data_IF_751837967936
#
_entry.id   IF_751837967936
#
_cell.length_a   1.000
_cell.length_b   1.000
_cell.length_c   1.000
_cell.angle_alpha   90.00
_cell.angle_beta   90.00
_cell.angle_gamma   90.00
#
_symmetry.space_group_name_H-M   'P 1'
#
loop_
_entity.id
_entity.type
_entity.pdbx_description
1 polymer ?
#
# COMPACT_ATOMS: atom_id res chain seq x y z
N UNK A 1 -6.62 33.69 -9.21
CA UNK A 1 -8.21 33.20 -10.15
C UNK A 1 -7.68 31.42 -10.73
N UNK A 2 -7.71 30.65 -9.69
CA UNK A 2 -7.74 29.63 -10.56
C UNK A 2 -8.09 29.58 -11.39
N UNK A 3 -6.87 28.74 -12.90
CA UNK A 3 -7.53 28.75 -14.52
C UNK A 3 -8.47 27.41 -14.11
N UNK A 4 -9.47 26.56 -14.72
CA UNK A 4 -9.92 26.08 -14.30
C UNK A 4 -9.45 25.19 -14.93
N UNK A 5 -8.88 24.29 -15.12
CA UNK A 5 -8.27 22.67 -15.68
C UNK A 5 -9.13 22.01 -16.31
N UNK A 6 -8.79 21.86 -17.24
CA UNK A 6 -9.63 21.57 -18.52
C UNK A 6 -10.14 19.84 -17.83
N UNK A 7 -9.32 19.38 -17.15
CA UNK A 7 -9.18 17.67 -16.88
C UNK A 7 -9.36 17.99 -15.22
N UNK A 8 -9.70 16.55 -14.62
CA UNK A 8 -9.45 16.33 -12.72
C UNK A 8 -8.09 16.24 -12.52
N UNK A 9 -7.11 16.38 -11.79
CA UNK A 9 -5.80 16.53 -11.55
C UNK A 9 -5.53 15.15 -11.06
N UNK A 10 -6.65 14.70 -10.15
CA UNK A 10 -6.61 13.44 -9.19
C UNK A 10 -7.40 11.83 -9.73
N UNK A 11 -8.01 12.05 -10.98
CA UNK A 11 -8.23 11.18 -12.00
C UNK A 11 -6.71 11.02 -12.84
N UNK A 12 -6.47 11.87 -13.29
CA UNK A 12 -5.45 12.25 -14.12
C UNK A 12 -3.80 11.22 -13.67
N UNK A 13 -3.77 11.62 -11.82
CA UNK A 13 -2.56 11.07 -11.07
C UNK A 13 -2.99 9.82 -10.69
N UNK A 14 -4.55 9.05 -10.94
CA UNK A 14 -4.23 7.45 -10.62
C UNK A 14 -4.23 6.76 -11.96
N UNK A 15 -4.35 7.58 -13.20
CA UNK A 15 -3.70 7.02 -14.62
C UNK A 15 -2.34 6.73 -14.58
N UNK A 16 -2.00 8.11 -13.88
CA UNK A 16 -0.06 7.71 -13.99
C UNK A 16 -0.13 6.40 -12.55
N UNK A 17 -0.59 6.72 -12.00
CA UNK A 17 -0.32 5.75 -10.79
C UNK A 17 -0.06 4.23 -11.13
N UNK A 18 -1.58 4.06 -11.89
CA UNK A 18 -1.75 2.37 -12.41
C UNK A 18 -0.86 2.03 -13.67
N UNK A 19 -0.12 3.37 -14.30
CA UNK A 19 0.92 3.02 -15.17
C UNK A 19 2.51 2.39 -14.54
N UNK A 20 2.58 3.02 -13.11
CA UNK A 20 3.62 3.35 -12.83
C UNK A 20 3.79 2.13 -12.06
N UNK A 21 2.62 1.49 -11.25
CA UNK A 21 1.99 0.48 -10.99
C UNK A 21 2.51 -0.99 -11.86
N UNK A 22 1.92 -1.04 -13.00
CA UNK A 22 2.36 -2.20 -14.18
C UNK A 22 4.03 -1.88 -14.74
N UNK A 23 3.91 -0.86 -14.95
CA UNK A 23 5.39 -0.98 -15.32
C UNK A 23 6.24 -0.61 -14.44
N UNK A 24 6.59 -0.11 -13.32
CA UNK A 24 7.53 0.79 -12.23
C UNK A 24 8.27 1.79 -13.29
N UNK A 25 8.74 2.67 -12.06
CA UNK A 25 9.21 3.81 -12.40
C UNK A 25 10.34 3.92 -13.58
N UNK A 26 11.32 2.99 -13.71
CA UNK A 26 12.17 2.93 -15.20
C UNK A 26 11.70 2.65 -16.26
N UNK A 27 11.03 1.48 -16.06
CA UNK A 27 10.66 1.22 -17.49
C UNK A 27 8.91 2.18 -18.62
N UNK A 28 8.77 3.45 -17.43
CA UNK A 28 7.51 4.32 -17.98
C UNK A 28 8.16 5.19 -18.47
N UNK A 29 8.34 5.48 -19.70
CA UNK A 29 8.36 6.98 -20.26
C UNK A 29 7.44 8.06 -20.31
N UNK A 30 7.86 9.36 -19.77
CA UNK A 30 7.22 10.40 -20.97
C UNK A 30 6.03 10.51 -21.65
N UNK A 31 6.38 9.79 -22.68
CA UNK A 31 5.51 9.21 -23.48
C UNK A 31 4.21 8.74 -22.80
N UNK A 32 4.88 8.07 -22.60
CA UNK A 32 3.43 6.39 -21.80
C UNK A 32 2.77 7.59 -21.08
N UNK A 33 3.49 8.05 -20.68
CA UNK A 33 2.30 8.99 -19.47
C UNK A 33 1.82 9.93 -20.15
N UNK A 34 1.85 10.82 -21.20
CA UNK A 34 1.37 11.60 -21.96
C UNK A 34 -0.29 10.06 -22.67
N UNK A 35 0.22 9.56 -22.93
CA UNK A 35 -0.49 8.57 -23.63
C UNK A 35 -1.82 8.29 -22.97
N UNK A 36 -1.31 7.66 -21.74
CA UNK A 36 -2.01 7.10 -20.44
C UNK A 36 -3.10 8.01 -20.09
N UNK A 37 -2.21 9.56 -19.67
CA UNK A 37 -2.95 10.49 -18.48
C UNK A 37 -4.10 11.31 -19.59
N UNK A 38 -4.15 10.83 -21.63
CA UNK A 38 -4.45 11.80 -22.32
C UNK A 38 -3.88 13.33 -22.33
N UNK A 39 -3.03 13.78 -21.56
CA UNK A 39 -2.79 15.15 -21.38
C UNK A 39 -0.77 15.15 -22.39
N UNK A 40 -1.06 16.32 -22.71
CA UNK A 40 0.50 16.98 -23.49
C UNK A 40 1.39 17.28 -22.40
N UNK A 41 2.65 16.99 -22.71
CA UNK A 41 4.00 17.18 -21.80
C UNK A 41 3.82 18.51 -21.04
N UNK A 42 3.39 19.85 -21.32
CA UNK A 42 3.29 20.96 -21.03
C UNK A 42 2.37 20.76 -19.41
N UNK A 43 1.16 19.66 -19.90
CA UNK A 43 0.28 20.21 -18.61
C UNK A 43 0.49 19.22 -17.96
N UNK A 44 1.30 18.21 -18.38
CA UNK A 44 1.85 16.96 -17.16
C UNK A 44 2.57 17.80 -16.12
N UNK A 45 3.95 18.79 -16.89
CA UNK A 45 4.84 19.52 -16.15
C UNK A 45 4.26 20.78 -15.46
N UNK A 46 3.32 21.55 -16.00
CA UNK A 46 2.91 22.19 -15.17
C UNK A 46 1.77 22.11 -13.98
N UNK A 47 1.37 20.70 -13.88
CA UNK A 47 0.19 20.06 -13.22
C UNK A 47 1.47 19.21 -12.12
N UNK A 48 2.23 18.67 -12.18
CA UNK A 48 2.70 17.28 -11.66
C UNK A 48 3.86 17.96 -11.24
N UNK A 49 4.30 18.24 -11.99
CA UNK A 49 6.10 18.93 -12.09
C UNK A 49 7.15 17.70 -13.10
N UNK A 50 8.34 17.53 -12.97
CA UNK A 50 8.63 15.83 -14.11
C UNK A 50 8.22 14.82 -13.18
N UNK A 51 8.91 13.51 -14.18
CA UNK A 51 8.08 12.24 -13.62
C UNK A 51 8.48 11.75 -12.38
N UNK A 52 9.56 12.30 -12.15
CA UNK A 52 9.64 11.99 -10.48
C UNK A 52 8.79 12.49 -9.39
N UNK A 53 8.44 13.90 -9.65
CA UNK A 53 7.56 14.58 -8.65
C UNK A 53 6.28 14.07 -9.11
N UNK A 54 5.62 13.41 -10.28
CA UNK A 54 4.38 12.88 -10.86
C UNK A 54 4.47 11.23 -9.48
N UNK A 55 5.48 10.77 -10.26
CA UNK A 55 5.99 9.37 -9.37
C UNK A 55 6.00 9.67 -7.67
N UNK A 56 6.64 10.49 -7.45
CA UNK A 56 6.35 11.09 -5.98
C UNK A 56 4.63 10.88 -5.10
N UNK A 57 3.87 11.71 -5.85
CA UNK A 57 2.51 12.11 -5.82
C UNK A 57 1.85 10.73 -5.76
N UNK A 58 1.74 9.83 -7.04
CA UNK A 58 1.36 8.85 -7.38
C UNK A 58 1.64 7.79 -5.84
N UNK A 59 2.68 7.74 -5.24
CA UNK A 59 2.99 6.97 -4.22
C UNK A 59 2.57 7.71 -2.57
N UNK A 60 2.20 9.20 -2.54
CA UNK A 60 1.68 9.31 -1.48
C UNK A 60 0.02 9.26 -1.67
N UNK A 61 -0.36 9.54 -3.07
CA UNK A 61 -1.98 9.13 -3.10
C UNK A 61 -2.57 7.86 -2.86
N UNK A 62 -0.99 6.74 -3.65
CA UNK A 62 -1.44 5.22 -3.03
C UNK A 62 -1.53 5.03 -1.56
N UNK A 63 -0.38 5.83 -0.43
CA UNK A 63 -0.31 5.28 0.99
C UNK A 63 -1.43 6.50 1.44
N UNK A 64 -2.43 7.27 1.23
CA UNK A 64 -3.25 7.64 1.58
C UNK A 64 -4.33 6.66 1.58
N UNK A 65 -4.64 6.16 0.45
CA UNK A 65 -5.73 5.33 -0.16
C UNK A 65 -5.50 3.96 0.96
N UNK A 66 -4.13 3.67 1.02
CA UNK A 66 -4.37 2.47 1.71
C UNK A 66 -4.40 2.44 3.47
N UNK A 67 -3.86 3.79 3.58
CA UNK A 67 -4.40 4.05 4.79
C UNK A 67 -5.65 3.91 5.40
N UNK A 68 -6.38 4.70 4.27
CA UNK A 68 -7.84 4.97 4.64
C UNK A 68 -9.31 3.59 4.61
N UNK A 69 -8.08 2.52 3.86
CA UNK A 69 -8.83 1.37 3.48
C UNK A 69 -8.80 0.88 5.11
N UNK A 70 -7.39 0.68 5.84
CA UNK A 70 -7.06 0.11 6.85
C UNK A 70 -8.28 0.89 8.07
N UNK A 71 -8.46 1.65 7.96
CA UNK A 71 -9.16 2.68 9.17
C UNK A 71 -10.45 2.38 8.89
N UNK A 72 -11.01 2.15 7.60
CA UNK A 72 -12.54 1.90 7.30
C UNK A 72 -12.59 0.35 8.48
N UNK A 73 -11.59 -0.62 7.77
CA UNK A 73 -11.98 -2.05 8.39
C UNK A 73 -12.03 -2.41 9.99
N UNK A 74 -11.54 -0.63 10.74
CA UNK A 74 -11.64 -0.53 12.28
C UNK A 74 -13.04 -0.24 12.62
N UNK A 75 -13.61 0.30 11.93
CA UNK A 75 -15.39 0.64 12.05
C UNK A 75 -16.55 -0.52 12.55
N UNK A 76 -16.58 -0.41 13.57
CA UNK A 76 -18.08 -1.39 14.26
C UNK A 76 -17.64 -2.85 14.23
N UNK A 77 -16.14 -3.35 14.43
CA UNK A 77 -15.64 -4.69 14.66
C UNK A 77 -14.76 -4.48 15.71
N UNK A 78 -14.64 -5.89 16.42
CA UNK A 78 -13.15 -6.14 17.03
C UNK A 78 -12.01 -5.79 17.18
N UNK A 79 -10.96 -5.52 17.69
CA UNK A 79 -9.93 -4.84 16.93
C UNK A 79 -8.61 -6.33 16.47
N UNK A 80 -9.17 -7.59 16.53
CA UNK A 80 -8.59 -8.71 16.58
C UNK A 80 -9.59 -8.74 14.85
N UNK A 81 -10.46 -8.55 14.44
CA UNK A 81 -11.82 -8.86 14.10
C UNK A 81 -11.09 -7.53 12.65
N UNK A 82 -10.42 -6.12 13.39
CA UNK A 82 -10.39 -5.56 12.16
C UNK A 82 -8.67 -6.13 11.56
N UNK A 83 -7.97 -6.35 12.06
CA UNK A 83 -7.20 -7.22 11.92
C UNK A 83 -7.13 -7.77 10.68
N UNK A 84 -8.03 -9.29 10.95
CA UNK A 84 -8.41 -10.58 10.16
C UNK A 84 -9.02 -9.92 9.09
N UNK A 85 -9.52 -8.69 8.94
CA UNK A 85 -10.12 -8.24 7.62
C UNK A 85 -9.09 -7.01 6.98
N UNK A 86 -8.11 -6.35 7.42
CA UNK A 86 -7.09 -6.02 6.48
C UNK A 86 -5.92 -7.21 5.84
N UNK A 87 -6.06 -8.21 6.83
CA UNK A 87 -5.20 -9.27 6.04
C UNK A 87 -5.71 -9.43 5.15
N UNK A 88 -6.99 -10.64 5.31
CA UNK A 88 -7.73 -10.77 4.20
C UNK A 88 -8.20 -9.84 3.19
N UNK A 89 -8.51 -8.75 3.16
CA UNK A 89 -8.64 -8.19 2.49
C UNK A 89 -7.70 -7.52 1.31
N UNK A 90 -6.37 -7.90 1.30
CA UNK A 90 -5.04 -7.66 1.01
C UNK A 90 -4.89 -9.33 0.38
N UNK A 91 -5.72 -10.32 0.47
CA UNK A 91 -5.46 -11.67 -0.30
C UNK A 91 -6.67 -11.62 -1.33
N UNK A 92 -7.72 -10.95 -0.70
CA UNK A 92 -9.13 -10.90 -1.64
C UNK A 92 -9.15 -9.67 -2.71
N UNK A 93 -8.79 -8.96 -2.29
CA UNK A 93 -8.29 -7.03 -3.26
C UNK A 93 -7.14 -7.24 -4.25
N UNK A 94 -6.67 -8.78 -4.32
CA UNK A 94 -5.56 -8.95 -5.78
C UNK A 94 -6.13 -8.48 -6.77
N UNK A 95 -5.88 -7.75 -7.72
CA UNK A 95 -5.67 -7.73 -8.97
C UNK A 95 -4.83 -8.58 -10.11
N UNK A 96 -4.99 -9.80 -10.27
CA UNK A 96 -4.10 -11.03 -11.18
C UNK A 96 -3.25 -9.98 -11.67
N UNK A 97 -1.69 -9.91 -11.72
CA UNK A 97 -0.66 -9.43 -12.03
C UNK A 97 -0.38 -8.22 -11.20
N UNK A 98 -1.12 -7.59 -10.38
CA UNK A 98 -0.70 -6.58 -9.29
C UNK A 98 -0.55 -6.82 -8.05
N UNK A 99 0.92 -6.69 -7.75
CA UNK A 99 1.17 -6.54 -6.58
C UNK A 99 1.59 -5.22 -5.86
N UNK A 100 1.37 -4.88 -4.22
CA UNK A 100 1.26 -3.51 -3.78
C UNK A 100 2.46 -2.77 -4.41
N UNK A 101 2.05 -1.95 -4.68
CA UNK A 101 3.33 -0.86 -5.11
C UNK A 101 4.10 0.01 -4.67
N UNK A 102 3.73 0.08 -2.85
CA UNK A 102 4.59 0.58 -1.77
C UNK A 102 5.90 -0.89 -1.60
N UNK A 103 5.42 -1.86 -1.86
CA UNK A 103 6.11 -2.96 -1.68
C UNK A 103 7.40 -3.14 -2.80
N UNK A 104 6.57 -3.13 -4.00
CA UNK A 104 7.39 -3.39 -5.72
C UNK A 104 8.53 -2.10 -5.51
N UNK A 105 7.78 -1.14 -4.75
CA UNK A 105 8.96 0.34 -4.95
C UNK A 105 10.08 0.16 -3.51
N UNK A 106 9.79 -0.45 -2.76
CA UNK A 106 10.46 -0.84 -2.11
C UNK A 106 12.14 -1.44 -2.16
N UNK A 107 11.50 -2.35 -2.87
CA UNK A 107 12.82 -3.31 -4.12
C UNK A 107 13.24 -2.61 -5.00
N UNK A 108 12.37 -1.95 -6.00
CA UNK A 108 13.26 -1.18 -6.98
C UNK A 108 14.05 0.00 -6.72
N UNK A 109 13.31 1.18 -5.62
CA UNK A 109 14.45 2.25 -5.43
C UNK A 109 14.73 2.42 -4.46
N UNK A 110 13.70 2.52 -3.15
CA UNK A 110 14.32 2.65 -1.65
C UNK A 110 16.13 2.29 -1.56
N UNK A 111 16.88 1.70 -1.93
CA UNK A 111 17.80 1.04 -1.69
C UNK A 111 18.83 2.39 -2.01
N UNK A 112 18.24 3.47 -3.31
CA UNK A 112 18.67 3.96 -4.31
C UNK A 112 18.71 5.45 -3.97
N UNK A 113 17.43 5.57 -3.78
CA UNK A 113 16.74 7.13 -3.57
C UNK A 113 16.79 7.51 -2.50
N UNK A 114 16.82 8.26 -1.73
CA UNK A 114 16.39 8.56 -0.49
C UNK A 114 15.32 9.11 -0.41
N UNK A 115 14.70 10.18 -1.16
CA UNK A 115 13.29 10.90 -1.15
C UNK A 115 12.01 9.41 -1.37
N UNK A 116 12.49 8.48 -2.13
CA UNK A 116 11.64 7.10 -2.17
C UNK A 116 11.44 7.10 -1.06
N UNK A 117 12.87 5.75 -0.59
CA UNK A 117 13.10 5.70 0.69
C UNK A 117 12.17 6.83 2.37
N UNK A 118 12.42 7.81 2.03
CA UNK A 118 11.27 8.07 2.60
C UNK A 118 9.93 7.98 3.29
N UNK A 119 9.66 8.45 1.71
CA UNK A 119 8.08 7.63 1.21
C UNK A 119 7.14 6.51 1.87
N UNK A 120 8.14 5.77 1.19
CA UNK A 120 8.02 4.16 2.41
C UNK A 120 8.35 4.15 3.15
N UNK A 121 9.34 4.47 3.74
CA UNK A 121 9.16 4.54 5.43
C UNK A 121 8.44 5.06 6.42
N UNK A 122 7.67 6.07 5.74
CA UNK A 122 6.71 6.98 6.22
C UNK A 122 5.68 5.95 6.62
N UNK A 123 5.11 5.47 4.86
CA UNK A 123 4.01 4.66 4.73
C UNK A 123 3.98 3.36 5.60
N UNK A 124 5.32 3.01 5.99
CA UNK A 124 5.61 1.67 6.53
C UNK A 124 5.30 1.81 8.00
N UNK A 125 5.60 3.28 8.54
CA UNK A 125 5.79 3.31 10.23
C UNK A 125 4.02 3.67 10.11
N UNK A 126 3.23 4.39 9.44
CA UNK A 126 1.79 4.61 9.74
C UNK A 126 1.43 3.76 9.59
N UNK A 127 1.07 2.16 8.88
CA UNK A 127 0.71 0.87 8.90
C UNK A 127 0.72 0.08 10.11
N UNK A 128 2.18 0.81 10.37
CA UNK A 128 2.54 -0.21 11.69
C UNK A 128 1.92 0.07 12.80
N UNK A 129 1.97 1.79 12.92
CA UNK A 129 1.12 2.33 14.00
C UNK A 129 -0.25 2.07 14.23
N UNK A 130 -0.59 1.84 12.77
CA UNK A 130 -2.22 1.07 12.98
C UNK A 130 -2.61 -0.09 13.72
N UNK A 131 -1.63 -1.12 13.07
CA UNK A 131 -1.87 -2.31 13.71
C UNK A 131 -1.11 -2.56 14.91
N UNK A 132 -0.28 -1.45 14.94
CA UNK A 132 0.13 -1.45 16.98
C UNK A 132 -0.90 -0.89 17.90
N UNK A 133 -1.66 0.16 17.50
CA UNK A 133 -3.19 0.57 17.98
C UNK A 133 -3.85 -0.39 17.74
N UNK A 134 -4.37 -1.19 16.94
CA UNK A 134 -5.60 -2.66 17.24
C UNK A 134 -4.87 -3.72 18.09
N UNK A 135 -3.52 -3.99 17.89
CA UNK A 135 -2.95 -5.24 18.82
C UNK A 135 -3.05 -4.29 20.24
N UNK A 136 -3.04 -3.38 20.58
CA UNK A 136 -2.94 -3.09 22.22
C UNK A 136 -4.70 -2.90 22.60
N UNK A 137 -5.15 -2.80 21.75
CA UNK A 137 -6.91 -2.50 21.77
C UNK A 137 -7.32 -4.33 22.12
N UNK A 138 -7.01 -4.85 21.10
CA UNK A 138 -7.29 -6.35 21.21
C UNK A 138 -6.62 -7.03 22.54
N UNK A 139 -5.36 -7.07 23.08
CA UNK A 139 -4.67 -7.42 24.33
C UNK A 139 -5.42 -6.67 25.45
N UNK A 140 -5.89 -5.28 25.56
CA UNK A 140 -6.83 -5.02 26.61
C UNK A 140 -8.21 -5.51 26.86
N UNK A 141 -8.82 -5.88 25.80
CA UNK A 141 -9.98 -7.14 25.03
C UNK A 141 -9.80 -8.35 25.86
N UNK A 142 -8.45 -8.95 26.08
CA UNK A 142 -7.94 -10.40 26.10
C UNK A 142 -8.57 -11.10 25.27
N UNK A 143 -8.24 -10.45 23.82
CA UNK A 143 -8.65 -10.90 22.46
C UNK A 143 -6.95 -11.43 21.89
N UNK A 144 -6.15 -11.45 22.60
CA UNK A 144 -4.61 -11.62 22.70
C UNK A 144 -3.68 -12.48 23.76
N UNK A 145 -2.91 -12.74 23.48
CA UNK A 145 -1.88 -12.91 25.08
C UNK A 145 -1.26 -11.19 25.39
N UNK A 146 -1.22 -11.88 26.90
CA UNK A 146 -0.65 -10.41 27.73
C UNK A 146 0.42 -10.77 27.86
N UNK A 147 1.22 -11.46 27.76
CA UNK A 147 2.92 -11.30 27.43
C UNK A 147 3.25 -11.31 25.93
N UNK A 148 2.85 -11.05 24.69
CA UNK A 148 3.16 -10.82 23.64
C UNK A 148 3.20 -9.09 23.40
N UNK A 149 4.65 -8.53 22.97
CA UNK A 149 4.67 -7.19 22.15
C UNK A 149 3.65 -6.76 21.25
N UNK A 150 2.76 -5.42 21.38
CA UNK A 150 2.06 -4.99 20.20
C UNK A 150 2.96 -4.67 19.50
N UNK A 151 3.92 -3.67 19.65
CA UNK A 151 4.92 -2.88 18.87
C UNK A 151 5.17 -4.02 18.04
N UNK A 152 6.35 -4.94 18.72
CA UNK A 152 7.23 -6.18 17.58
C UNK A 152 6.18 -7.39 16.80
N UNK A 153 4.94 -7.57 17.52
CA UNK A 153 3.58 -8.06 16.87
C UNK A 153 3.54 -7.18 15.48
N UNK A 154 2.90 -6.15 15.41
CA UNK A 154 2.86 -5.30 14.52
C UNK A 154 3.82 -4.90 13.29
N UNK A 155 5.02 -4.71 13.64
CA UNK A 155 6.05 -4.81 12.92
C UNK A 155 5.97 -6.60 12.23
N UNK A 156 6.07 -7.39 12.80
CA UNK A 156 6.06 -8.77 12.42
C UNK A 156 4.82 -8.90 11.20
N UNK A 157 3.57 -8.58 11.62
CA UNK A 157 2.55 -8.52 11.21
C UNK A 157 2.39 -7.88 9.69
N UNK A 158 2.97 -6.89 9.86
CA UNK A 158 3.40 -5.56 8.52
C UNK A 158 4.38 -6.37 7.39
N UNK A 159 4.89 -7.54 8.16
CA UNK A 159 6.06 -7.50 7.23
C UNK A 159 5.71 -9.08 6.65
N UNK A 160 5.06 -9.82 7.46
CA UNK A 160 4.37 -11.25 7.24
C UNK A 160 3.49 -10.80 5.97
N UNK A 161 2.47 -10.09 6.04
CA UNK A 161 1.47 -9.69 5.31
C UNK A 161 1.59 -8.61 4.00
N UNK A 162 3.02 -8.34 4.08
CA UNK A 162 3.47 -7.50 3.03
C UNK A 162 3.94 -9.00 2.23
N UNK A 163 4.46 -10.09 2.51
CA UNK A 163 4.88 -10.89 1.88
C UNK A 163 4.08 -11.69 0.99
N UNK A 164 2.51 -11.74 1.38
CA UNK A 164 1.45 -11.98 0.26
C UNK A 164 1.60 -11.73 -0.61
N UNK A 165 1.88 -10.81 -1.14
CA UNK A 165 2.42 -9.75 -2.48
C UNK A 165 3.46 -10.35 -3.49
N UNK A 166 4.53 -10.68 -3.08
CA UNK A 166 5.26 -11.51 -2.82
C UNK A 166 4.91 -13.18 -3.53
N UNK A 167 4.56 -14.11 -2.79
CA UNK A 167 4.39 -15.08 -2.90
C UNK A 167 3.18 -15.13 -4.28
N UNK A 168 2.34 -14.43 -4.07
CA UNK A 168 0.97 -14.21 -5.25
C UNK A 168 1.90 -13.78 -6.47
N UNK A 169 2.56 -12.90 -6.82
CA UNK A 169 3.65 -12.84 -7.72
C UNK A 169 4.19 -13.94 -8.13
N UNK A 170 4.98 -14.85 -7.28
CA UNK A 170 5.84 -16.05 -7.56
C UNK A 170 4.80 -17.30 -8.09
N UNK A 171 3.36 -17.27 -7.13
CA UNK A 171 2.48 -19.03 -7.40
C UNK A 171 1.43 -18.64 -8.18
N UNK A 172 0.81 -17.06 -7.94
CA UNK A 172 -0.67 -17.00 -7.99
C UNK A 172 -1.70 -17.68 -7.67
N UNK A 173 -1.08 -18.57 -6.03
CA UNK A 173 -2.03 -19.93 -5.51
C UNK A 173 -2.55 -19.24 -4.51
N UNK A 174 -3.91 -18.65 -5.17
CA UNK A 174 -4.72 -18.47 -4.27
C UNK A 174 -5.28 -19.22 -2.71
N UNK A 175 -4.94 -20.47 -2.51
CA UNK A 175 -5.12 -21.52 -1.36
C UNK A 175 -3.55 -21.23 -0.59
N UNK A 176 -2.98 -21.04 -1.49
CA UNK A 176 -1.68 -20.99 -0.53
C UNK A 176 -1.53 -19.91 0.38
N UNK A 177 -1.63 -18.63 -0.68
CA UNK A 177 -2.04 -17.42 0.12
C UNK A 177 -3.75 -16.90 1.94
N UNK A 178 -4.41 -17.72 0.84
CA UNK A 178 -5.43 -17.74 1.91
C UNK A 178 -4.73 -18.57 3.43
N UNK A 179 -4.17 -20.41 2.65
CA UNK A 179 -3.29 -20.33 4.55
C UNK A 179 -2.52 -19.56 5.17
N UNK A 180 -1.67 -18.74 4.04
CA UNK A 180 -0.82 -17.76 4.80
C UNK A 180 -1.66 -16.86 5.37
N UNK A 181 -2.58 -16.08 5.21
CA UNK A 181 -3.76 -15.44 5.77
C UNK A 181 -3.93 -15.89 7.28
N UNK A 182 -4.54 -17.14 7.40
CA UNK A 182 -4.45 -18.01 8.45
C UNK A 182 -3.94 -18.38 10.08
N UNK A 183 -2.27 -18.88 9.06
CA UNK A 183 -1.29 -19.01 10.08
C UNK A 183 -0.81 -17.59 10.35
N UNK A 184 -0.72 -16.61 10.02
CA UNK A 184 -0.69 -15.14 10.25
C UNK A 184 -1.62 -14.65 11.33
N UNK A 185 -2.70 -14.97 11.33
CA UNK A 185 -3.86 -14.73 12.31
C UNK A 185 -3.81 -15.60 13.42
N UNK A 186 -3.33 -17.10 13.23
CA UNK A 186 -3.54 -17.63 14.50
C UNK A 186 -2.16 -17.48 15.42
N UNK A 187 -0.83 -16.65 14.73
CA UNK A 187 -0.11 -16.41 15.24
C UNK A 187 -0.20 -14.75 16.42
N UNK A 188 -0.71 -14.63 16.12
CA UNK A 188 -1.51 -13.51 16.54
C UNK A 188 -2.36 -13.63 18.15
N UNK A 189 -3.22 -14.52 18.06
CA UNK A 189 -4.01 -15.38 19.22
C UNK A 189 -3.28 -16.75 19.51
N UNK A 190 -2.08 -17.34 19.03
CA UNK A 190 -1.50 -18.11 20.46
C UNK A 190 -0.06 -17.89 19.99
#
# INVERSE_FOLDING_TARGET
MARNKAFDPEEKLEKARDLFWEKGYNATSMQDLCEEMKLNRASIYDTYGDKYALFQQCLQNYAKEKLFDYKQCCEKVSPLSAIDSIIRRAVHNRKEGKSCLMVKTSFELASMDEGIRHIVQEQARQSISVLQELLEKAQKMNEIPAEKDPATLAQFLYASFSSIWLMDVLFGDKAMLDSMADHILYSIRH
#
